data_IF_452990091904
#
_entry.id   IF_452990091904
#
_cell.length_a   1.000
_cell.length_b   1.000
_cell.length_c   1.000
_cell.angle_alpha   90.00
_cell.angle_beta   90.00
_cell.angle_gamma   90.00
#
_symmetry.space_group_name_H-M   'P 1'
#
loop_
_entity.id
_entity.type
_entity.pdbx_description
1 polymer ?
#
# COMPACT_ATOMS: atom_id res chain seq x y z
N UNK A 1 27.42 -24.36 25.74
CA UNK A 1 25.70 -24.13 25.62
C UNK A 1 25.97 -25.14 24.39
N UNK A 2 24.57 -25.98 24.28
CA UNK A 2 24.48 -26.80 22.90
C UNK A 2 23.99 -26.27 21.86
N UNK A 3 24.51 -26.77 20.51
CA UNK A 3 23.97 -25.90 19.86
C UNK A 3 22.69 -25.32 19.42
N UNK A 4 22.24 -24.48 19.31
CA UNK A 4 20.98 -23.72 19.33
C UNK A 4 20.92 -24.09 18.06
N UNK A 5 19.44 -24.99 17.42
CA UNK A 5 19.29 -24.95 15.98
C UNK A 5 18.07 -24.46 15.60
N UNK A 6 17.82 -23.39 15.12
CA UNK A 6 17.33 -22.56 14.64
C UNK A 6 16.66 -22.81 13.47
N UNK A 7 14.98 -22.52 13.08
CA UNK A 7 14.10 -22.94 12.09
C UNK A 7 13.77 -21.76 12.02
N UNK A 8 13.65 -21.11 10.47
CA UNK A 8 13.47 -20.29 10.10
C UNK A 8 11.70 -20.38 9.19
N UNK A 9 10.71 -20.22 9.05
CA UNK A 9 9.86 -20.24 8.06
C UNK A 9 10.18 -19.16 6.39
N UNK A 10 10.46 -20.27 5.49
CA UNK A 10 10.04 -19.37 4.36
C UNK A 10 9.17 -18.57 3.69
N UNK A 11 9.50 -17.34 3.23
CA UNK A 11 7.86 -16.98 2.18
C UNK A 11 8.50 -16.90 0.91
N UNK A 12 8.05 -17.16 -0.47
CA UNK A 12 8.99 -16.91 -1.93
C UNK A 12 8.17 -15.80 -2.29
N UNK A 13 8.96 -14.93 -2.60
CA UNK A 13 9.16 -13.43 -3.11
C UNK A 13 8.84 -13.92 -4.66
N UNK A 14 7.77 -13.57 -5.91
CA UNK A 14 7.87 -13.96 -7.07
C UNK A 14 8.59 -12.88 -7.75
N UNK A 15 8.65 -12.50 -9.34
CA UNK A 15 8.82 -11.33 -9.83
C UNK A 15 9.08 -12.65 -11.41
N UNK A 16 8.11 -12.25 -12.43
CA UNK A 16 8.09 -12.59 -14.17
C UNK A 16 8.05 -14.40 -13.80
N UNK A 17 6.70 -14.57 -12.66
CA UNK A 17 6.74 -16.07 -12.48
C UNK A 17 7.34 -16.70 -12.29
N UNK A 18 8.79 -16.23 -11.50
CA UNK A 18 10.08 -16.96 -10.44
C UNK A 18 10.67 -16.57 -9.06
N UNK A 19 10.60 -17.29 -8.58
CA UNK A 19 11.24 -16.94 -7.07
C UNK A 19 12.15 -16.37 -7.18
N UNK A 20 12.43 -15.17 -6.58
CA UNK A 20 13.77 -14.36 -6.70
C UNK A 20 14.16 -13.78 -4.95
N UNK A 21 13.78 -14.22 -4.36
CA UNK A 21 13.79 -14.13 -2.75
C UNK A 21 13.03 -15.02 -2.04
N UNK A 22 13.51 -14.45 -0.76
CA UNK A 22 12.93 -15.12 0.60
C UNK A 22 12.67 -14.46 1.67
N UNK A 23 11.68 -14.66 2.52
CA UNK A 23 11.58 -13.48 3.42
C UNK A 23 11.49 -14.43 4.64
N UNK A 24 12.58 -14.12 5.25
CA UNK A 24 12.54 -15.15 6.53
C UNK A 24 12.07 -14.96 8.00
N UNK A 25 10.79 -15.63 8.53
CA UNK A 25 10.06 -15.09 9.83
C UNK A 25 11.10 -16.69 10.79
N UNK A 26 11.36 -15.99 12.05
CA UNK A 26 11.45 -17.45 12.99
C UNK A 26 11.65 -16.43 14.62
N UNK A 27 11.63 -17.33 15.54
CA UNK A 27 11.50 -17.06 16.60
C UNK A 27 12.91 -15.70 17.03
N UNK A 28 12.49 -14.25 17.12
CA UNK A 28 13.60 -13.54 17.37
C UNK A 28 13.98 -13.28 15.96
N UNK A 29 13.79 -13.50 15.14
CA UNK A 29 14.26 -13.68 13.64
C UNK A 29 13.52 -12.58 12.59
N UNK A 30 13.42 -11.85 11.98
CA UNK A 30 12.73 -11.39 10.92
C UNK A 30 14.27 -10.59 9.86
N UNK A 31 14.04 -11.33 8.47
CA UNK A 31 15.28 -11.00 7.69
C UNK A 31 14.69 -11.27 5.86
N UNK A 32 16.07 -11.70 5.27
CA UNK A 32 15.46 -12.10 4.11
C UNK A 32 16.99 -12.84 3.58
N UNK A 33 16.65 -14.02 2.34
CA UNK A 33 18.10 -14.46 1.89
C UNK A 33 18.58 -13.83 1.44
N UNK A 34 19.79 -13.69 1.28
CA UNK A 34 20.86 -13.25 0.64
C UNK A 34 20.70 -13.18 -1.07
N UNK A 35 20.86 -12.24 -1.30
CA UNK A 35 20.40 -11.54 -2.89
C UNK A 35 18.85 -11.53 -3.56
N UNK A 36 18.00 -11.20 -2.54
CA UNK A 36 16.54 -11.61 -2.40
C UNK A 36 16.55 -10.16 -2.89
N UNK A 37 15.63 -10.48 -4.46
CA UNK A 37 15.29 -9.21 -5.20
C UNK A 37 14.03 -8.21 -4.62
N UNK A 38 13.80 -8.31 -3.39
CA UNK A 38 12.49 -7.63 -2.74
C UNK A 38 12.26 -6.02 -3.45
N UNK A 39 13.31 -5.69 -3.87
CA UNK A 39 12.74 -3.91 -4.47
C UNK A 39 11.71 -4.18 -5.58
N UNK A 40 11.31 -5.18 -6.34
CA UNK A 40 10.87 -5.68 -7.21
C UNK A 40 10.30 -6.80 -7.14
N UNK A 41 9.81 -7.70 -6.09
CA UNK A 41 8.76 -8.84 -6.45
C UNK A 41 7.77 -8.70 -5.11
N UNK A 42 7.12 -9.37 -4.95
CA UNK A 42 5.96 -9.95 -4.41
C UNK A 42 5.98 -10.97 -3.57
N UNK A 43 4.98 -11.30 -2.04
CA UNK A 43 4.76 -12.60 -1.90
C UNK A 43 3.35 -12.50 -2.61
N UNK A 44 3.20 -14.03 -3.11
CA UNK A 44 1.76 -14.12 -3.58
C UNK A 44 1.24 -15.64 -3.34
N UNK A 45 -0.13 -15.74 -2.90
CA UNK A 45 -0.76 -16.80 -2.95
C UNK A 45 -1.19 -17.58 -4.25
N UNK A 46 -1.88 -18.75 -3.94
CA UNK A 46 -2.61 -19.14 -5.11
C UNK A 46 -3.82 -18.61 -5.70
N UNK A 47 -3.78 -18.40 -6.84
CA UNK A 47 -5.08 -17.71 -7.08
C UNK A 47 -6.93 -18.72 -6.51
N UNK A 48 -7.20 -18.45 -6.47
CA UNK A 48 -8.94 -19.21 -6.09
C UNK A 48 -9.25 -20.07 -7.13
N UNK A 49 -9.28 -21.40 -6.28
CA UNK A 49 -9.59 -22.88 -7.35
C UNK A 49 -11.04 -22.47 -8.38
N UNK A 50 -11.33 -22.67 -9.23
CA UNK A 50 -12.86 -22.74 -10.48
C UNK A 50 -13.69 -21.38 -10.44
N UNK A 51 -12.75 -20.29 -9.94
CA UNK A 51 -13.36 -19.06 -10.36
C UNK A 51 -12.59 -17.83 -10.42
N UNK A 52 -12.56 -16.89 -10.88
CA UNK A 52 -11.62 -15.41 -11.11
C UNK A 52 -11.46 -14.86 -9.60
N UNK A 53 -10.67 -14.82 -9.56
CA UNK A 53 -10.11 -13.65 -8.07
C UNK A 53 -11.31 -12.17 -8.35
N UNK A 54 -12.31 -12.02 -7.23
CA UNK A 54 -13.05 -10.37 -7.30
C UNK A 54 -11.80 -9.29 -6.96
N UNK A 55 -10.65 -9.13 -6.35
CA UNK A 55 -9.72 -8.53 -5.35
C UNK A 55 -8.52 -8.70 -5.22
N UNK A 56 -7.58 -7.60 -5.24
CA UNK A 56 -6.45 -8.14 -4.82
C UNK A 56 -5.70 -8.07 -3.24
N UNK A 57 -5.97 -8.57 -2.52
CA UNK A 57 -5.02 -8.06 -1.24
C UNK A 57 -4.09 -7.63 -1.17
N UNK A 58 -3.44 -7.01 -0.19
CA UNK A 58 -2.12 -6.13 -0.39
C UNK A 58 -1.66 -5.74 1.02
N UNK A 59 -0.91 -6.70 1.53
CA UNK A 59 0.11 -6.57 2.94
C UNK A 59 1.07 -6.19 2.97
N UNK A 60 1.72 -5.95 4.50
CA UNK A 60 3.10 -5.54 4.65
C UNK A 60 4.31 -6.88 4.57
N UNK A 61 3.50 -7.98 4.98
CA UNK A 61 4.65 -9.40 5.50
C UNK A 61 3.84 -10.70 5.11
N UNK A 62 4.33 -11.47 4.80
CA UNK A 62 3.16 -12.75 3.98
C UNK A 62 2.32 -13.57 5.40
N UNK A 63 2.93 -13.17 6.02
CA UNK A 63 2.05 -13.24 7.74
C UNK A 63 1.39 -12.32 8.45
N UNK A 64 1.23 -11.78 7.30
CA UNK A 64 -0.28 -10.73 8.51
C UNK A 64 -1.07 -10.82 6.75
N UNK A 65 -1.05 -11.22 5.61
CA UNK A 65 -1.41 -11.77 4.80
C UNK A 65 -2.33 -12.82 5.06
N UNK A 66 -2.00 -13.99 5.64
CA UNK A 66 -2.01 -15.44 5.69
C UNK A 66 -3.02 -14.96 6.57
N UNK A 67 -2.45 -14.16 8.08
CA UNK A 67 -3.44 -13.78 9.08
C UNK A 67 -4.88 -13.17 8.29
N UNK A 68 -5.05 -12.32 7.27
CA UNK A 68 -6.17 -11.88 6.98
C UNK A 68 -7.16 -12.81 6.29
N UNK A 69 -6.11 -13.67 5.62
CA UNK A 69 -7.20 -14.53 4.58
C UNK A 69 -7.69 -15.49 5.61
N UNK A 70 -6.85 -16.02 6.60
CA UNK A 70 -7.79 -17.17 8.16
C UNK A 70 -9.34 -16.09 8.39
N UNK A 71 -8.87 -14.89 8.95
CA UNK A 71 -10.13 -14.28 9.28
C UNK A 71 -11.05 -13.79 8.31
N UNK A 72 -10.92 -13.69 7.07
CA UNK A 72 -11.94 -13.70 6.10
C UNK A 72 -12.22 -15.06 4.97
N UNK A 73 -12.48 -16.42 5.19
CA UNK A 73 -12.84 -17.23 5.12
C UNK A 73 -13.78 -17.21 3.59
N UNK A 74 -13.71 -18.01 2.36
CA UNK A 74 -14.43 -17.62 1.44
C UNK A 74 -14.51 -16.57 0.51
N UNK A 75 -13.76 -14.90 0.42
CA UNK A 75 -13.12 -14.32 -0.16
C UNK A 75 -12.50 -15.33 -1.38
N UNK A 76 -13.10 -14.80 -2.38
CA UNK A 76 -12.03 -15.14 -3.50
C UNK A 76 -11.15 -13.87 -3.75
N UNK A 77 -10.22 -13.91 -3.58
CA UNK A 77 -8.95 -13.46 -3.55
C UNK A 77 -7.54 -13.30 -3.94
N UNK A 78 -7.08 -12.77 -4.74
CA UNK A 78 -5.65 -13.04 -4.54
C UNK A 78 -4.89 -11.74 -3.70
N UNK A 79 -4.10 -12.82 -3.12
CA UNK A 79 -3.75 -11.89 -1.98
C UNK A 79 -1.86 -11.98 -2.25
N UNK A 80 -1.41 -11.10 -1.64
CA UNK A 80 0.17 -10.23 -1.89
C UNK A 80 0.91 -9.51 -0.88
N UNK A 81 1.55 -9.68 -0.48
CA UNK A 81 2.66 -9.14 0.29
C UNK A 81 3.62 -8.23 -0.23
N UNK A 82 4.07 -6.94 0.12
CA UNK A 82 4.73 -6.50 -0.43
C UNK A 82 6.33 -6.91 0.64
N UNK A 83 6.45 -7.63 1.59
CA UNK A 83 7.79 -7.80 2.01
C UNK A 83 8.41 -7.44 2.28
N UNK A 84 8.48 -5.88 2.79
CA UNK A 84 9.14 -4.70 2.82
C UNK A 84 8.33 -3.23 1.90
N UNK A 85 9.20 -2.39 1.94
CA UNK A 85 8.89 -1.10 0.96
C UNK A 85 8.22 -1.70 0.04
N UNK A 86 7.30 -1.19 0.01
CA UNK A 86 5.76 -0.58 -1.46
C UNK A 86 6.93 0.64 -2.36
N UNK A 87 7.52 -0.09 -3.63
CA UNK A 87 7.87 0.76 -4.20
C UNK A 87 7.12 0.76 -5.66
N UNK A 88 7.58 1.64 -6.77
CA UNK A 88 6.95 1.86 -7.92
C UNK A 88 6.88 0.78 -8.81
N UNK A 89 7.93 -0.32 -8.58
CA UNK A 89 8.12 -1.76 -9.55
C UNK A 89 7.43 -2.83 -8.81
N UNK A 90 6.79 -2.61 -7.21
CA UNK A 90 5.72 -3.45 -6.98
C UNK A 90 4.54 -2.69 -7.73
N UNK A 91 4.27 -1.42 -7.50
CA UNK A 91 2.73 -0.97 -8.06
C UNK A 91 2.94 -1.54 -9.41
N UNK A 92 3.44 -1.66 -10.35
CA UNK A 92 3.69 -1.90 -11.36
C UNK A 92 3.68 -3.33 -11.77
N UNK A 93 3.83 -4.69 -10.86
CA UNK A 93 4.04 -5.39 -11.08
C UNK A 93 2.30 -5.91 -10.13
N UNK A 94 1.51 -5.36 -9.68
CA UNK A 94 0.20 -5.32 -8.90
C UNK A 94 -0.67 -5.38 -9.90
N UNK A 95 -0.25 -4.04 -11.15
CA UNK A 95 -1.09 -3.18 -12.40
C UNK A 95 -0.86 -4.75 -13.29
N UNK A 96 -0.30 -5.50 -13.26
CA UNK A 96 0.19 -6.16 -14.17
C UNK A 96 -0.57 -7.36 -13.79
N UNK A 97 -0.61 -8.30 -12.71
CA UNK A 97 -1.30 -8.97 -12.39
C UNK A 97 -3.04 -8.70 -12.04
N UNK A 98 -3.04 -7.77 -11.65
CA UNK A 98 -4.84 -7.44 -11.94
C UNK A 98 -5.11 -7.24 -13.01
N UNK A 99 -4.37 -7.12 -14.34
CA UNK A 99 -4.58 -7.02 -15.45
C UNK A 99 -4.85 -8.21 -16.17
N UNK A 100 -3.30 -9.01 -15.98
CA UNK A 100 -3.27 -10.25 -16.44
C UNK A 100 -4.95 -11.59 -15.76
N UNK A 101 -4.82 -11.05 -14.58
CA UNK A 101 -5.79 -12.40 -13.86
C UNK A 101 -7.37 -11.32 -13.96
N UNK A 102 -7.34 -10.43 -14.75
CA UNK A 102 -9.16 -9.34 -14.61
C UNK A 102 -9.42 -9.05 -13.52
N UNK A 103 -8.61 -8.90 -12.43
CA UNK A 103 -9.00 -8.34 -11.18
C UNK A 103 -9.57 -7.08 -10.49
N UNK A 104 -11.14 -6.60 -10.73
CA UNK A 104 -11.56 -5.59 -10.49
C UNK A 104 -10.97 -4.44 -9.50
N UNK A 105 -10.48 -5.02 -8.50
CA UNK A 105 -10.36 -4.22 -7.56
C UNK A 105 -9.02 -4.78 -6.52
N UNK A 106 -8.58 -3.36 -5.70
CA UNK A 106 -7.75 -3.77 -4.56
C UNK A 106 -7.91 -3.42 -3.46
N UNK A 107 -7.87 -4.26 -2.35
CA UNK A 107 -8.04 -3.77 -0.84
C UNK A 107 -6.41 -3.91 -0.28
N UNK A 108 -6.39 -2.32 0.54
CA UNK A 108 -5.22 -2.81 1.35
C UNK A 108 -5.46 -2.97 2.50
N UNK A 109 -4.59 -3.84 2.86
CA UNK A 109 -4.70 -4.31 4.85
C UNK A 109 -3.38 -4.13 4.80
N UNK A 110 -2.72 -3.27 5.13
CA UNK A 110 -1.63 -2.61 5.62
C UNK A 110 -1.78 -2.39 7.38
N UNK A 111 -1.00 -2.27 7.97
CA UNK A 111 -1.00 -2.42 9.64
C UNK A 111 -1.87 -0.49 9.77
N UNK A 112 -2.26 -0.08 10.69
CA UNK A 112 -3.03 0.31 11.01
C UNK A 112 -2.19 1.72 12.05
N UNK A 113 -1.19 2.12 11.24
CA UNK A 113 -0.31 2.68 12.18
C UNK A 113 0.16 4.01 11.02
N UNK A 114 0.97 4.96 11.38
CA UNK A 114 2.01 6.39 10.43
C UNK A 114 2.73 5.72 9.53
N UNK A 115 3.00 4.53 9.14
CA UNK A 115 3.76 3.36 8.18
C UNK A 115 2.74 3.19 7.12
N UNK A 116 1.68 2.60 7.57
CA UNK A 116 1.13 1.42 6.57
C UNK A 116 0.13 2.94 5.76
N UNK A 117 -0.24 4.28 6.71
CA UNK A 117 -1.33 4.73 6.31
C UNK A 117 0.18 5.35 4.95
N UNK A 118 1.83 5.24 5.29
CA UNK A 118 2.34 6.12 4.42
C UNK A 118 2.04 5.05 2.93
N UNK A 119 2.32 3.63 2.98
CA UNK A 119 1.99 2.83 1.88
C UNK A 119 0.33 2.84 1.61
N UNK A 120 -0.62 2.59 2.00
CA UNK A 120 -1.51 3.05 1.37
C UNK A 120 -1.93 4.33 0.63
N UNK A 121 -1.08 5.42 1.15
CA UNK A 121 -0.90 6.71 0.24
C UNK A 121 -0.27 6.58 -1.15
N UNK A 122 0.95 5.86 -0.57
CA UNK A 122 1.61 5.30 -1.57
C UNK A 122 0.84 4.53 -3.14
N UNK A 123 -0.06 3.21 -2.72
CA UNK A 123 -0.69 2.42 -3.58
C UNK A 123 -1.92 3.07 -3.75
N UNK A 124 -2.26 4.05 -3.45
CA UNK A 124 -3.59 5.00 -3.77
C UNK A 124 -2.82 5.98 -5.09
N UNK A 125 -1.87 6.78 -4.65
CA UNK A 125 -1.24 7.33 -6.11
C UNK A 125 -0.47 6.69 -6.74
N UNK A 126 0.02 5.92 -6.70
CA UNK A 126 0.43 4.14 -7.59
C UNK A 126 -0.87 3.91 -9.12
N UNK A 127 -1.88 3.76 -8.09
CA UNK A 127 -2.93 3.15 -8.97
C UNK A 127 -3.88 4.31 -9.49
N UNK A 128 -4.08 5.40 -9.38
CA UNK A 128 -4.52 6.60 -9.59
C UNK A 128 -3.69 7.09 -10.86
N UNK A 129 -2.67 7.49 -10.86
CA UNK A 129 -1.58 7.38 -12.42
C UNK A 129 -1.80 6.03 -13.32
N UNK A 130 -2.63 6.90 -14.58
CA UNK A 130 -2.39 6.39 -15.96
C UNK A 130 -1.12 6.47 -16.80
N UNK A 131 -0.60 7.97 -16.32
CA UNK A 131 0.82 7.94 -16.75
C UNK A 131 1.10 9.47 -15.42
N UNK A 132 0.32 9.16 -14.32
CA UNK A 132 0.70 11.24 -13.55
C UNK A 132 0.29 11.90 -13.63
N UNK A 133 -0.51 12.58 -12.98
CA UNK A 133 -0.83 13.91 -12.76
C UNK A 133 -1.27 14.26 -11.00
N UNK A 134 -0.17 13.91 -10.45
CA UNK A 134 -0.46 14.45 -9.36
C UNK A 134 1.01 15.22 -8.83
N UNK A 135 0.73 16.07 -8.18
CA UNK A 135 2.28 16.48 -6.83
C UNK A 135 1.56 16.44 -5.68
N UNK A 136 2.52 15.43 -4.79
CA UNK A 136 2.39 15.38 -3.46
C UNK A 136 3.16 16.64 -2.48
N UNK A 137 2.85 17.55 -1.84
CA UNK A 137 3.81 18.42 -1.00
C UNK A 137 3.20 18.24 0.26
N UNK A 138 3.87 17.73 1.25
CA UNK A 138 3.95 17.35 2.94
C UNK A 138 3.88 19.32 3.22
N UNK A 139 2.80 19.39 3.48
CA UNK A 139 2.74 21.12 4.36
C UNK A 139 3.29 20.92 5.37
N UNK A 140 2.67 19.83 6.36
CA UNK A 140 3.19 19.67 7.99
C UNK A 140 3.26 18.17 8.16
N UNK A 141 3.53 18.11 9.46
CA UNK A 141 4.48 16.73 9.98
C UNK A 141 3.57 15.67 9.95
N UNK A 142 2.30 15.89 9.88
CA UNK A 142 1.14 14.73 10.16
C UNK A 142 0.45 14.84 9.08
N UNK A 143 0.35 15.68 7.95
CA UNK A 143 -0.52 15.92 7.34
C UNK A 143 -0.16 16.14 5.47
N UNK A 144 -0.64 15.23 4.93
CA UNK A 144 -0.34 15.24 3.16
C UNK A 144 -1.23 15.79 2.55
N UNK A 145 -1.11 16.52 1.52
CA UNK A 145 -2.08 17.37 0.97
C UNK A 145 -1.60 16.94 -0.67
N UNK A 146 -2.53 16.38 -1.12
CA UNK A 146 -2.44 15.86 -2.04
C UNK A 146 -3.29 16.15 -3.47
N UNK A 147 -2.08 16.86 -4.44
CA UNK A 147 -2.79 17.76 -5.31
C UNK A 147 -2.96 17.19 -6.46
N UNK A 148 -4.26 16.88 -7.08
CA UNK A 148 -4.58 16.07 -8.61
C UNK A 148 -4.76 17.16 -9.74
N UNK A 149 -3.84 17.28 -10.74
CA UNK A 149 -3.73 18.23 -11.74
C UNK A 149 -3.98 17.56 -13.12
N UNK A 150 -5.36 16.88 -12.96
CA UNK A 150 -6.10 16.20 -14.65
C UNK A 150 -6.46 16.95 -15.46
N UNK A 151 -6.27 17.26 -16.87
CA UNK A 151 -6.64 18.02 -17.56
C UNK A 151 -8.87 17.42 -17.32
N UNK A 152 -9.15 16.71 -17.57
CA UNK A 152 -11.03 16.21 -17.50
C UNK A 152 -10.85 14.96 -17.08
N UNK A 153 -12.07 14.46 -15.80
CA UNK A 153 -12.78 13.32 -15.92
C UNK A 153 -13.55 13.54 -14.36
N UNK A 154 -14.60 14.07 -14.81
CA UNK A 154 -16.29 14.63 -13.74
C UNK A 154 -15.90 13.30 -12.22
N UNK A 155 -15.64 12.22 -12.80
CA UNK A 155 -15.39 11.22 -11.78
C UNK A 155 -13.83 11.35 -10.67
N UNK A 156 -13.22 12.28 -11.66
CA UNK A 156 -11.93 12.13 -10.53
C UNK A 156 -12.54 13.96 -9.67
N UNK A 157 -12.96 14.53 -10.16
CA UNK A 157 -13.39 15.30 -9.24
C UNK A 157 -14.42 15.05 -7.91
N UNK A 158 -15.09 14.29 -8.28
CA UNK A 158 -15.87 13.66 -7.36
C UNK A 158 -14.89 12.71 -6.37
N UNK A 159 -13.98 11.96 -6.49
CA UNK A 159 -13.06 11.54 -5.99
C UNK A 159 -12.45 12.86 -5.15
N UNK A 160 -11.64 13.31 -5.92
CA UNK A 160 -11.03 15.07 -5.08
C UNK A 160 -11.65 15.37 -3.77
N UNK A 161 -13.14 15.96 -4.45
CA UNK A 161 -13.66 16.44 -2.78
C UNK A 161 -14.58 15.94 -2.34
N UNK A 162 -14.49 14.07 -2.09
CA UNK A 162 -14.72 13.21 -0.94
C UNK A 162 -13.47 13.22 -0.15
N UNK A 163 -12.14 13.10 -1.20
CA UNK A 163 -10.89 13.05 -0.22
C UNK A 163 -10.05 14.43 0.58
N UNK A 164 -10.99 15.41 0.15
CA UNK A 164 -11.05 16.65 0.79
C UNK A 164 -11.93 16.69 1.73
N UNK A 165 -12.84 15.94 1.81
CA UNK A 165 -13.76 16.05 2.60
C UNK A 165 -13.41 14.93 3.92
N UNK A 166 -12.96 13.88 3.32
CA UNK A 166 -12.10 12.99 4.64
C UNK A 166 -11.33 13.49 5.07
N UNK A 167 -10.26 14.05 4.42
CA UNK A 167 -9.08 14.96 4.91
C UNK A 167 -9.70 15.75 6.24
N UNK A 168 -10.47 16.76 5.69
CA UNK A 168 -10.89 17.70 6.62
C UNK A 168 -11.38 17.10 7.99
N UNK A 169 -12.54 15.84 7.83
CA UNK A 169 -12.99 15.43 8.99
C UNK A 169 -11.52 15.07 9.80
N UNK A 170 -10.87 13.60 9.27
CA UNK A 170 -10.00 13.18 9.58
C UNK A 170 -8.73 14.42 10.29
N UNK A 171 -8.84 15.46 9.47
CA UNK A 171 -7.94 16.65 10.52
C UNK A 171 -8.74 17.40 11.85
N UNK A 172 -9.76 17.62 11.72
CA UNK A 172 -10.49 17.69 12.88
C UNK A 172 -10.99 17.24 13.73
N UNK A 173 -11.09 15.51 13.58
CA UNK A 173 -10.86 14.47 15.18
C UNK A 173 -9.71 14.90 15.55
N UNK A 174 -8.73 14.58 14.69
CA UNK A 174 -7.71 14.66 14.92
C UNK A 174 -7.43 15.99 16.04
N UNK A 175 -7.80 17.02 15.65
CA UNK A 175 -7.56 18.70 16.40
C UNK A 175 -8.66 18.16 18.24
N UNK A 176 -9.59 17.54 17.88
CA UNK A 176 -10.78 17.35 19.09
C UNK A 176 -9.78 16.62 19.51
N UNK A 177 -9.36 15.47 19.16
CA UNK A 177 -8.45 14.80 20.43
C UNK A 177 -7.41 15.11 20.85
N UNK A 178 -6.20 15.85 20.06
CA UNK A 178 -5.00 16.52 20.13
C UNK A 178 -5.27 17.98 21.60
N UNK A 179 -5.84 18.59 21.13
CA UNK A 179 -6.25 20.18 22.03
C UNK A 179 -5.90 21.11 21.22
N UNK A 180 -5.02 20.67 20.25
CA UNK A 180 -3.60 22.00 19.10
C UNK A 180 -4.42 22.79 18.49
N UNK A 181 -4.58 24.13 17.97
CA UNK A 181 -5.00 25.41 17.92
C UNK A 181 -4.90 25.58 16.56
N UNK A 182 -5.82 25.99 15.46
CA UNK A 182 -5.58 26.01 14.37
C UNK A 182 -4.27 27.34 13.78
N UNK A 183 -3.30 27.33 12.98
CA UNK A 183 -2.62 28.33 12.48
C UNK A 183 -3.44 28.60 10.64
N UNK A 184 -4.10 29.72 10.90
CA UNK A 184 -4.41 30.16 9.32
C UNK A 184 -2.89 30.24 8.20
N UNK A 185 -3.66 29.67 7.55
CA UNK A 185 -2.44 29.84 6.17
C UNK A 185 -1.99 30.94 5.71
N UNK A 186 -0.52 30.93 5.48
CA UNK A 186 -0.03 32.38 5.90
C UNK A 186 -0.06 32.73 3.92
N UNK A 187 -1.25 34.08 3.97
CA UNK A 187 -1.62 34.63 2.35
C UNK A 187 -0.36 34.51 1.72
N UNK A 188 -0.31 33.60 0.09
CA UNK A 188 0.30 34.14 -0.69
C UNK A 188 1.04 35.73 -1.28
N UNK A 189 1.94 36.06 -1.38
CA UNK A 189 2.58 37.24 -1.71
C UNK A 189 1.78 37.86 -2.85
N UNK A 190 1.00 38.61 -3.28
CA UNK A 190 0.69 38.87 -4.12
C UNK A 190 2.06 39.88 -5.59
N UNK A 191 1.88 38.78 -6.53
CA UNK A 191 3.15 39.20 -7.24
C UNK A 191 2.25 40.13 -8.56
N UNK A 192 2.56 41.62 -8.26
CA UNK A 192 2.19 42.85 -9.17
C UNK A 192 2.93 43.00 -10.30
N UNK A 193 2.57 42.78 -11.48
CA UNK A 193 3.19 42.98 -12.82
C UNK A 193 3.23 44.68 -12.84
#
# INVERSE_FOLDING_TARGET
>A
MPAKTFVNTAFPAYHDGRVVGLELKGEGFKGQAAESQFARSLWLSKLPEGKPPTHLVVSESAIDTLSYAQLHPGERALYASTSGTLTQNKIFEMKRLMEEERIPTIKSAFDNDTQGHHFDTRLLAGFASAQNPMKVVREHEHLLTVEVTTANLPSVQAVTQQLKAFNARTTEHYHRESGEAIIPAIPKPCATS
#
